data_IF_336895583877
#
_entry.id   IF_336895583877
#
_cell.length_a   1.000
_cell.length_b   1.000
_cell.length_c   1.000
_cell.angle_alpha   90.00
_cell.angle_beta   90.00
_cell.angle_gamma   90.00
#
_symmetry.space_group_name_H-M   'P 1'
#
loop_
_entity.id
_entity.type
_entity.pdbx_description
1 polymer ?
#
# COMPACT_ATOMS: atom_id res chain seq x y z
N UNK A 1 14.90 -25.25 23.40
CA UNK A 1 13.33 -25.42 23.81
C UNK A 1 13.14 -26.47 22.98
N UNK A 2 11.71 -26.84 23.32
CA UNK A 2 10.39 -27.71 22.66
C UNK A 2 9.63 -27.21 22.88
N UNK A 3 8.25 -27.65 22.09
CA UNK A 3 6.91 -26.97 22.39
C UNK A 3 5.89 -28.20 22.94
N UNK A 4 5.05 -28.15 23.51
CA UNK A 4 3.75 -28.87 24.17
C UNK A 4 2.49 -28.51 24.02
N UNK A 5 1.76 -29.53 23.50
CA UNK A 5 0.38 -29.29 23.60
C UNK A 5 -0.45 -29.69 24.70
N UNK A 6 0.06 -29.92 25.95
CA UNK A 6 -0.49 -30.05 27.36
C UNK A 6 0.82 -29.87 28.34
N UNK A 7 -0.19 -29.07 29.52
CA UNK A 7 1.09 -28.82 31.10
C UNK A 7 1.05 -29.85 31.34
N UNK A 8 1.61 -31.06 30.96
CA UNK A 8 1.96 -32.47 31.83
C UNK A 8 3.32 -33.25 30.90
N UNK A 9 4.06 -33.86 31.82
CA UNK A 9 5.03 -34.56 30.43
C UNK A 9 4.70 -35.61 29.48
N UNK A 10 4.83 -35.63 28.40
CA UNK A 10 4.56 -36.82 27.51
C UNK A 10 5.00 -36.31 26.07
N UNK A 11 4.09 -36.46 24.88
CA UNK A 11 5.03 -36.01 23.35
C UNK A 11 4.61 -34.64 23.64
N UNK A 12 5.52 -34.36 22.77
CA UNK A 12 5.90 -33.35 22.50
C UNK A 12 6.26 -32.77 21.28
N UNK A 13 6.03 -31.34 20.67
CA UNK A 13 7.12 -31.09 19.64
C UNK A 13 8.06 -30.42 19.54
N UNK A 14 9.20 -31.35 18.54
CA UNK A 14 10.93 -31.35 19.01
C UNK A 14 11.43 -31.37 17.65
N UNK A 15 12.98 -30.84 17.56
CA UNK A 15 13.42 -30.60 15.99
C UNK A 15 13.38 -32.27 15.47
N UNK A 16 13.50 -32.64 14.35
CA UNK A 16 14.23 -33.63 13.71
C UNK A 16 15.41 -34.33 13.74
N UNK A 17 16.33 -33.27 14.11
CA UNK A 17 17.77 -33.48 14.64
C UNK A 17 17.98 -32.73 16.34
N UNK A 18 18.68 -33.55 16.63
CA UNK A 18 18.93 -32.54 18.08
C UNK A 18 20.19 -31.70 17.68
N UNK A 19 19.49 -30.51 18.92
CA UNK A 19 20.10 -28.85 18.82
C UNK A 19 19.97 -28.57 17.18
N UNK A 20 19.22 -28.56 16.83
CA UNK A 20 18.96 -28.04 15.33
C UNK A 20 18.59 -26.49 16.02
N UNK A 21 19.60 -25.46 15.33
CA UNK A 21 20.23 -24.17 15.86
C UNK A 21 19.18 -23.22 15.57
N UNK A 22 19.14 -22.09 16.02
CA UNK A 22 17.90 -21.22 16.55
C UNK A 22 18.93 -20.14 16.61
N UNK A 23 19.33 -19.01 15.51
CA UNK A 23 20.27 -18.30 15.25
C UNK A 23 19.47 -17.13 15.05
N UNK A 24 20.34 -15.82 14.58
CA UNK A 24 19.45 -14.51 13.89
C UNK A 24 19.69 -14.66 12.51
N UNK A 25 19.79 -15.82 11.70
CA UNK A 25 19.46 -16.09 10.66
C UNK A 25 18.06 -16.84 10.51
N UNK A 26 17.38 -17.27 11.61
CA UNK A 26 16.11 -18.08 12.03
C UNK A 26 16.19 -19.69 11.35
N UNK A 27 14.67 -19.76 11.09
CA UNK A 27 14.77 -20.79 10.70
C UNK A 27 13.58 -21.00 9.34
N UNK A 28 13.51 -21.52 8.42
CA UNK A 28 12.19 -21.17 7.69
C UNK A 28 11.75 -22.73 7.02
N UNK A 29 10.46 -23.21 6.91
CA UNK A 29 9.99 -24.23 6.54
C UNK A 29 10.79 -25.51 7.03
N UNK A 30 11.02 -25.65 8.25
CA UNK A 30 11.62 -26.83 8.62
C UNK A 30 10.67 -27.68 9.31
N UNK A 31 11.16 -29.52 9.21
CA UNK A 31 10.14 -29.84 9.92
C UNK A 31 10.39 -30.37 11.54
N UNK A 32 9.67 -30.69 11.98
CA UNK A 32 9.08 -31.07 13.39
C UNK A 32 8.37 -32.45 13.54
N UNK A 33 8.97 -33.24 14.61
CA UNK A 33 8.27 -34.57 15.14
C UNK A 33 7.60 -34.32 16.44
N UNK A 34 6.19 -34.95 16.58
CA UNK A 34 5.71 -34.75 17.86
C UNK A 34 6.00 -36.42 18.38
N UNK A 35 6.55 -36.78 19.70
CA UNK A 35 7.03 -37.65 20.25
C UNK A 35 7.04 -37.12 21.59
N UNK A 36 7.52 -38.44 22.22
CA UNK A 36 8.03 -38.78 23.45
C UNK A 36 9.15 -38.80 23.89
N UNK A 37 9.96 -39.68 22.85
CA UNK A 37 11.22 -40.03 23.13
C UNK A 37 11.67 -39.69 21.56
N UNK A 38 13.11 -39.18 20.95
CA UNK A 38 14.05 -39.15 22.29
C UNK A 38 14.19 -37.85 22.59
N UNK A 39 15.00 -37.25 23.58
CA UNK A 39 14.28 -36.05 24.30
C UNK A 39 15.34 -34.84 23.52
N UNK A 40 15.18 -34.25 22.39
CA UNK A 40 15.78 -33.33 21.47
C UNK A 40 15.03 -32.35 21.43
N UNK A 41 16.09 -31.47 21.40
CA UNK A 41 15.61 -29.67 21.27
C UNK A 41 16.10 -28.62 20.34
N UNK A 42 15.26 -27.92 19.94
CA UNK A 42 15.76 -26.77 19.59
C UNK A 42 17.09 -25.70 20.09
N UNK A 43 18.06 -25.50 19.96
CA UNK A 43 19.29 -24.63 20.63
C UNK A 43 19.06 -23.64 20.11
N UNK A 44 18.71 -22.23 20.95
CA UNK A 44 19.25 -21.32 20.86
C UNK A 44 20.31 -20.84 21.26
N UNK A 45 21.18 -20.29 19.97
CA UNK A 45 22.21 -19.67 20.29
C UNK A 45 22.34 -18.25 20.30
N UNK A 46 21.23 -17.48 20.12
CA UNK A 46 21.95 -15.49 20.25
C UNK A 46 20.59 -15.66 21.13
N UNK A 47 20.48 -14.89 22.16
CA UNK A 47 19.63 -13.85 22.79
C UNK A 47 19.21 -12.88 22.35
N UNK A 48 18.21 -12.83 22.03
CA UNK A 48 16.87 -12.39 20.84
C UNK A 48 15.95 -12.47 21.18
N UNK A 49 14.78 -11.46 20.51
CA UNK A 49 13.39 -11.67 20.43
C UNK A 49 13.59 -12.54 18.92
N UNK A 50 12.44 -13.45 19.90
CA UNK A 50 11.97 -14.47 18.37
C UNK A 50 10.53 -14.25 18.05
N UNK A 51 9.94 -14.72 16.60
CA UNK A 51 8.85 -15.31 16.88
C UNK A 51 9.15 -16.58 16.32
N UNK A 52 8.28 -17.82 16.47
CA UNK A 52 7.70 -18.97 16.17
C UNK A 52 7.09 -19.42 16.08
N UNK A 53 6.44 -19.39 14.46
CA UNK A 53 5.32 -20.15 13.87
C UNK A 53 5.55 -21.87 14.10
N UNK A 54 4.42 -22.36 14.19
CA UNK A 54 4.03 -24.26 14.10
C UNK A 54 3.21 -24.23 13.29
N UNK A 55 3.34 -24.84 12.34
CA UNK A 55 1.96 -25.11 10.61
C UNK A 55 2.05 -26.48 11.36
N UNK A 56 1.11 -26.69 12.33
CA UNK A 56 0.75 -28.62 12.77
C UNK A 56 0.29 -28.80 11.93
N UNK A 57 -0.60 -28.64 10.74
CA UNK A 57 -1.22 -29.46 9.72
C UNK A 57 -0.17 -30.01 8.58
N UNK A 58 0.72 -29.08 8.27
CA UNK A 58 2.36 -29.35 7.66
C UNK A 58 3.07 -29.82 8.25
N UNK A 59 2.95 -29.87 9.75
CA UNK A 59 4.32 -30.13 10.58
C UNK A 59 5.60 -29.30 10.15
N UNK A 60 5.45 -28.23 9.94
CA UNK A 60 6.59 -27.11 9.73
C UNK A 60 6.55 -26.30 10.98
N UNK A 61 7.80 -25.61 11.26
CA UNK A 61 8.41 -24.58 11.69
C UNK A 61 8.75 -23.56 11.10
N UNK A 62 8.60 -22.50 11.45
CA UNK A 62 9.24 -21.36 11.09
C UNK A 62 9.76 -19.95 12.24
N UNK A 63 11.12 -19.91 12.39
CA UNK A 63 11.46 -19.43 13.68
C UNK A 63 12.33 -17.90 12.48
N UNK A 64 11.57 -16.59 13.15
CA UNK A 64 12.17 -15.45 12.67
C UNK A 64 12.49 -14.89 14.01
N UNK A 65 14.14 -14.08 13.86
CA UNK A 65 14.72 -13.39 14.79
C UNK A 65 14.01 -11.81 14.39
N UNK A 66 13.55 -11.33 15.74
CA UNK A 66 13.56 -10.05 15.41
C UNK A 66 14.48 -8.91 15.74
N UNK A 67 14.79 -7.93 15.05
CA UNK A 67 15.82 -7.14 15.66
C UNK A 67 14.91 -6.15 16.15
N UNK A 68 15.72 -5.64 16.87
CA UNK A 68 15.67 -4.55 18.01
C UNK A 68 14.27 -3.26 17.13
N UNK A 69 13.41 -3.32 17.35
CA UNK A 69 12.53 -1.81 17.59
C UNK A 69 11.55 -2.36 16.59
N UNK A 70 11.85 -4.08 15.57
CA UNK A 70 10.88 -4.80 15.15
C UNK A 70 9.74 -5.00 15.81
N UNK A 71 8.26 -4.10 16.12
CA UNK A 71 7.44 -4.80 16.40
C UNK A 71 6.41 -5.47 15.31
N UNK A 72 6.37 -7.21 15.86
CA UNK A 72 5.40 -7.52 14.77
C UNK A 72 3.98 -7.06 14.99
N UNK A 73 3.73 -6.54 13.57
CA UNK A 73 2.21 -6.31 13.60
C UNK A 73 1.19 -7.14 13.18
N UNK A 74 0.24 -7.14 13.69
CA UNK A 74 -0.73 -8.59 13.31
C UNK A 74 -1.15 -7.83 11.20
N UNK A 75 -1.33 -8.53 10.74
CA UNK A 75 -2.09 -8.59 9.54
C UNK A 75 -2.79 -7.09 9.12
N UNK A 76 -2.98 -6.55 7.93
CA UNK A 76 -4.19 -5.66 8.19
C UNK A 76 -5.02 -6.34 7.70
N UNK A 77 -6.46 -6.73 8.29
CA UNK A 77 -7.35 -7.50 7.71
C UNK A 77 -8.51 -6.94 7.02
N UNK A 78 -8.57 -6.86 5.87
CA UNK A 78 -9.66 -6.31 4.67
C UNK A 78 -9.71 -6.96 3.44
N UNK A 79 -10.49 -7.01 2.69
CA UNK A 79 -10.94 -7.33 1.66
C UNK A 79 -11.20 -6.74 0.50
N UNK A 80 -10.90 -5.07 0.95
CA UNK A 80 -10.89 -3.83 0.05
C UNK A 80 -9.58 -3.03 -0.07
N UNK A 81 -8.78 -2.47 -0.83
CA UNK A 81 -8.11 -1.57 -0.56
C UNK A 81 -8.16 -0.48 -1.77
N UNK A 82 -8.22 0.43 -1.44
CA UNK A 82 -8.41 1.97 -2.26
C UNK A 82 -7.41 2.99 -2.36
N UNK A 83 -7.04 3.54 -3.57
CA UNK A 83 -5.81 5.15 -3.34
C UNK A 83 -7.27 6.19 -3.56
N UNK A 84 -6.38 6.94 -2.85
CA UNK A 84 -6.86 8.93 -2.48
C UNK A 84 -5.74 9.74 -2.61
N UNK A 85 -5.88 10.78 -2.65
CA UNK A 85 -5.15 11.93 -3.06
C UNK A 85 -5.07 12.25 -4.32
N UNK A 86 -4.47 13.58 -5.10
CA UNK A 86 -4.64 14.44 -5.70
C UNK A 86 -3.80 13.52 -6.91
N UNK A 87 -2.92 12.79 -6.72
CA UNK A 87 -2.27 12.24 -7.66
C UNK A 87 -3.52 10.87 -8.67
N UNK A 88 -4.80 10.54 -8.12
CA UNK A 88 -5.82 9.97 -8.49
C UNK A 88 -6.34 10.38 -9.27
N UNK A 89 -7.53 9.98 -10.15
CA UNK A 89 -8.60 10.06 -10.80
C UNK A 89 -9.61 10.90 -9.95
N UNK A 90 -9.78 10.70 -8.71
CA UNK A 90 -11.06 10.96 -7.96
C UNK A 90 -10.38 11.78 -6.63
N UNK A 91 -8.99 12.43 -7.10
CA UNK A 91 -8.60 13.33 -5.81
C UNK A 91 -8.55 12.93 -4.70
N UNK A 92 -9.21 14.10 -4.13
CA UNK A 92 -9.43 13.68 -2.11
C UNK A 92 -10.96 13.59 -2.10
N UNK A 93 -11.94 13.08 -3.18
CA UNK A 93 -13.29 12.64 -2.62
C UNK A 93 -12.91 11.08 -2.58
N UNK A 94 -13.51 10.96 -1.34
CA UNK A 94 -13.87 9.69 -0.37
C UNK A 94 -14.71 8.93 -1.14
N UNK A 95 -15.65 9.27 -1.90
CA UNK A 95 -17.09 8.69 -2.77
C UNK A 95 -16.48 7.78 -4.00
N UNK A 96 -15.01 8.79 -4.25
CA UNK A 96 -14.29 8.40 -5.89
C UNK A 96 -13.00 7.84 -5.76
N UNK A 97 -12.91 7.45 -5.02
CA UNK A 97 -11.71 6.40 -4.18
C UNK A 97 -11.65 5.32 -5.46
N UNK A 98 -10.11 5.43 -5.73
CA UNK A 98 -9.31 4.20 -6.70
C UNK A 98 -9.37 3.01 -6.03
N UNK A 99 -9.83 1.77 -7.08
CA UNK A 99 -9.77 0.81 -5.89
C UNK A 99 -8.50 0.10 -6.63
N UNK A 100 -7.75 -0.78 -5.45
CA UNK A 100 -6.72 -1.73 -6.05
C UNK A 100 -7.09 -3.14 -5.89
N UNK A 101 -6.71 -3.97 -6.80
CA UNK A 101 -7.16 -5.47 -7.19
C UNK A 101 -6.53 -6.38 -5.95
N UNK A 102 -7.29 -7.03 -5.17
CA UNK A 102 -6.76 -8.14 -4.10
C UNK A 102 -6.19 -9.20 -5.64
N UNK A 103 -5.31 -9.60 -4.72
CA UNK A 103 -4.38 -10.92 -5.05
C UNK A 103 -4.95 -12.18 -5.31
N UNK A 104 -5.59 -13.41 -5.84
CA UNK A 104 -6.12 -14.21 -6.18
C UNK A 104 -5.83 -14.93 -4.70
N UNK A 105 -4.40 -15.03 -4.77
CA UNK A 105 -3.74 -15.92 -4.28
C UNK A 105 -3.11 -15.82 -2.66
N UNK A 106 -2.51 -14.61 -2.90
CA UNK A 106 -2.53 -14.20 -1.02
C UNK A 106 -3.58 -12.99 -0.95
N UNK A 107 -4.10 -13.33 0.18
CA UNK A 107 -5.46 -12.51 0.50
C UNK A 107 -4.57 -10.90 1.13
N UNK A 108 -3.13 -11.04 1.33
CA UNK A 108 -3.32 -9.74 1.74
C UNK A 108 -1.82 -9.00 0.98
N UNK A 109 -2.12 -9.35 -0.24
CA UNK A 109 -1.16 -8.71 -1.10
C UNK A 109 -2.12 -7.55 -2.34
N UNK A 110 -2.10 -6.81 -2.50
CA UNK A 110 -2.82 -5.61 -3.01
C UNK A 110 -2.03 -5.10 -4.34
N UNK A 111 -2.32 -5.25 -5.35
CA UNK A 111 -1.85 -4.38 -6.98
C UNK A 111 -2.77 -3.50 -7.81
N UNK A 112 -2.14 -2.35 -7.83
CA UNK A 112 -2.97 -1.29 -9.19
C UNK A 112 -1.77 -1.18 -10.04
N UNK A 113 -2.08 -1.48 -11.31
CA UNK A 113 -1.58 -0.60 -12.81
C UNK A 113 -2.42 0.00 -13.24
N UNK A 114 -1.74 1.31 -13.48
CA UNK A 114 -2.37 2.27 -14.25
C UNK A 114 -1.18 4.01 -14.23
N UNK A 115 -2.28 4.62 -14.09
CA UNK A 115 -1.77 5.84 -14.58
C UNK A 115 -1.77 6.85 -13.25
N UNK A 116 -0.83 7.37 -12.85
CA UNK A 116 -1.07 8.40 -11.67
C UNK A 116 -0.53 10.09 -12.19
N UNK A 117 -1.28 11.04 -11.55
CA UNK A 117 -0.89 12.10 -12.19
C UNK A 117 -0.04 12.56 -11.15
N UNK A 118 1.17 13.74 -11.44
CA UNK A 118 1.38 14.20 -9.52
C UNK A 118 0.86 14.56 -8.84
N UNK A 119 1.38 14.52 -7.60
CA UNK A 119 0.20 14.76 -6.59
C UNK A 119 0.66 14.00 -5.20
N UNK A 120 -0.33 13.48 -4.57
CA UNK A 120 -0.51 13.36 -3.33
C UNK A 120 -0.97 11.85 -3.32
N UNK A 121 -0.51 10.76 -2.23
CA UNK A 121 -1.43 9.65 -2.27
C UNK A 121 -0.90 8.57 -0.47
N UNK A 122 -2.61 8.43 -0.73
CA UNK A 122 -2.40 7.45 0.84
C UNK A 122 -3.73 6.56 0.56
N UNK A 123 -3.87 5.87 1.00
CA UNK A 123 -4.82 4.30 1.07
C UNK A 123 -5.66 3.95 1.92
N UNK A 124 -6.63 3.65 1.96
CA UNK A 124 -7.89 3.32 2.58
C UNK A 124 -8.15 1.73 2.95
N UNK A 125 -8.84 1.87 3.87
CA UNK A 125 -9.42 -0.13 3.51
C UNK A 125 -10.54 -0.37 3.37
N UNK A 126 -11.31 0.88 3.41
CA UNK A 126 -12.83 1.57 3.23
C UNK A 126 -13.01 2.79 2.50
N UNK A 127 -14.06 2.19 1.29
CA UNK A 127 -14.21 4.16 0.50
C UNK A 127 -15.43 4.57 1.36
N UNK A 128 -15.46 5.66 0.90
CA UNK A 128 -16.64 6.56 1.32
C UNK A 128 -16.55 8.15 2.04
N UNK A 129 -17.19 8.74 2.77
CA UNK A 129 -17.17 10.20 2.99
C UNK A 129 -16.52 10.40 4.41
N UNK A 130 -16.54 9.32 4.71
CA UNK A 130 -16.03 9.69 6.63
C UNK A 130 -15.08 9.01 6.43
N UNK A 131 -13.67 9.14 5.79
CA UNK A 131 -12.60 8.81 6.11
C UNK A 131 -11.59 9.80 6.46
N UNK A 132 -11.51 11.06 7.39
CA UNK A 132 -10.59 12.09 8.04
C UNK A 132 -10.12 11.16 9.33
N UNK A 133 -10.80 10.67 10.11
CA UNK A 133 -10.55 10.33 11.12
C UNK A 133 -9.97 8.61 11.31
N UNK A 134 -10.11 8.27 9.98
CA UNK A 134 -9.73 6.32 10.06
C UNK A 134 -8.74 6.42 9.88
N UNK A 135 -7.71 5.09 10.17
CA UNK A 135 -6.63 4.99 10.15
C UNK A 135 -6.37 4.86 8.35
N UNK A 136 -5.57 5.14 8.23
CA UNK A 136 -4.88 4.69 6.49
C UNK A 136 -3.68 4.41 6.34
N UNK A 137 -3.18 3.73 5.47
CA UNK A 137 -2.24 3.55 5.03
C UNK A 137 -1.12 4.57 4.31
N UNK A 138 -0.19 4.42 4.76
CA UNK A 138 0.79 5.79 4.80
C UNK A 138 2.04 5.61 4.85
N UNK A 139 3.18 6.06 4.12
CA UNK A 139 4.94 6.38 4.08
C UNK A 139 4.86 6.37 5.66
N UNK A 140 6.18 6.09 6.47
CA UNK A 140 6.45 6.08 7.67
C UNK A 140 7.04 7.68 7.51
N UNK A 141 7.91 7.86 6.16
CA UNK A 141 8.12 9.52 6.49
C UNK A 141 7.69 10.23 5.19
N UNK A 142 7.19 11.49 5.67
CA UNK A 142 6.14 12.45 4.89
C UNK A 142 7.15 12.39 3.65
N UNK A 143 6.07 12.56 2.40
CA UNK A 143 6.40 13.44 1.42
C UNK A 143 7.42 11.70 0.76
N UNK A 144 7.31 10.87 0.89
CA UNK A 144 8.40 9.56 0.18
C UNK A 144 8.10 9.53 -1.18
N UNK A 145 8.98 9.61 -2.18
CA UNK A 145 8.76 10.18 -3.33
C UNK A 145 8.04 8.21 -3.84
N UNK A 146 7.04 8.37 -5.21
CA UNK A 146 6.83 7.44 -5.58
C UNK A 146 7.61 8.26 -7.18
N UNK A 147 8.72 7.25 -7.85
CA UNK A 147 9.00 7.81 -9.38
C UNK A 147 9.59 6.92 -10.37
N UNK A 148 10.08 7.10 -10.90
CA UNK A 148 10.99 6.03 -12.13
C UNK A 148 11.98 5.20 -10.83
N UNK A 149 12.17 5.60 -10.13
CA UNK A 149 13.01 4.90 -9.04
C UNK A 149 12.09 3.76 -8.85
N UNK A 150 12.38 2.23 -8.64
CA UNK A 150 11.47 1.14 -8.17
C UNK A 150 11.67 1.33 -6.57
N UNK A 151 11.00 1.27 -6.41
CA UNK A 151 11.05 0.44 -4.60
C UNK A 151 10.15 -0.59 -4.42
N UNK A 152 11.27 -1.07 -3.39
CA UNK A 152 11.36 -2.54 -3.08
C UNK A 152 10.99 -2.84 -1.72
N UNK A 153 10.15 -3.44 -1.09
CA UNK A 153 9.54 -3.59 0.00
C UNK A 153 9.44 -2.81 1.20
N UNK A 154 9.49 -1.31 0.81
CA UNK A 154 9.53 -0.01 1.62
C UNK A 154 8.50 -0.18 2.32
N UNK A 155 9.13 -0.21 3.96
CA UNK A 155 7.77 0.14 4.86
C UNK A 155 7.02 1.20 5.09
N UNK A 156 5.39 1.05 5.71
CA UNK A 156 4.46 1.73 5.78
C UNK A 156 3.62 1.20 6.82
N UNK A 157 3.08 2.73 7.61
CA UNK A 157 2.23 2.38 8.57
C UNK A 157 0.80 2.52 8.37
N UNK A 158 -0.07 2.03 9.43
CA UNK A 158 -1.20 2.01 9.29
C UNK A 158 -2.24 2.79 10.19
N UNK A 159 -2.34 4.17 10.39
CA UNK A 159 -2.53 4.90 11.58
C UNK A 159 -3.43 5.82 11.04
N UNK A 160 -4.14 6.58 12.03
CA UNK A 160 -5.05 7.68 11.55
C UNK A 160 -3.96 9.09 11.20
N UNK A 161 -2.90 9.05 12.27
CA UNK A 161 -1.89 10.21 12.77
C UNK A 161 -0.57 9.48 12.90
N UNK A 162 0.48 10.09 12.46
CA UNK A 162 0.86 11.48 11.03
C UNK A 162 0.31 11.13 10.23
N UNK A 163 -0.45 12.77 9.40
CA UNK A 163 -1.05 12.42 7.95
C UNK A 163 0.14 12.27 7.06
N UNK A 164 0.97 11.52 6.97
CA UNK A 164 2.03 11.19 5.99
C UNK A 164 1.34 10.84 4.69
N UNK A 165 1.62 11.20 3.42
CA UNK A 165 1.64 11.05 2.20
C UNK A 165 2.70 10.61 0.89
N UNK A 166 2.64 9.73 0.32
CA UNK A 166 3.83 9.53 -0.74
C UNK A 166 3.65 10.96 -1.56
N UNK A 167 4.65 11.42 -2.55
CA UNK A 167 4.28 12.13 -3.42
C UNK A 167 5.42 11.83 -4.36
N UNK A 168 3.84 11.78 -5.42
CA UNK A 168 3.69 10.91 -7.11
C UNK A 168 4.13 11.71 -8.18
N UNK A 169 5.58 11.69 -8.68
CA UNK A 169 5.65 11.59 -10.08
C UNK A 169 4.38 11.39 -11.57
N UNK A 170 4.12 12.48 -12.22
CA UNK A 170 3.25 12.18 -13.29
C UNK A 170 3.44 10.65 -13.47
N UNK A 171 3.06 9.43 -14.00
CA UNK A 171 3.82 8.23 -14.85
C UNK A 171 2.54 7.33 -14.46
N UNK A 172 2.78 6.22 -15.75
CA UNK A 172 2.20 4.57 -15.37
C UNK A 172 3.21 3.98 -14.73
N UNK A 173 2.61 3.39 -13.37
CA UNK A 173 3.19 2.52 -12.24
C UNK A 173 2.37 1.64 -12.12
N UNK A 174 3.02 -0.13 -11.69
CA UNK A 174 2.68 -0.88 -11.09
C UNK A 174 3.00 -0.56 -9.90
N UNK A 175 1.75 -0.61 -8.62
CA UNK A 175 1.89 -0.48 -7.21
C UNK A 175 1.94 -1.79 -6.42
N UNK A 176 2.27 -2.24 -5.67
CA UNK A 176 2.15 -3.29 -4.56
C UNK A 176 1.79 -3.11 -3.11
N UNK A 177 1.32 -3.52 -2.52
CA UNK A 177 1.33 -3.31 -0.90
C UNK A 177 0.94 -4.74 -0.37
N UNK A 178 1.78 -5.10 0.44
CA UNK A 178 1.88 -6.18 1.45
C UNK A 178 1.12 -5.95 2.56
N UNK A 179 -0.21 -6.04 3.02
CA UNK A 179 -0.75 -5.49 4.18
C UNK A 179 -0.65 -7.18 5.55
N UNK A 180 0.49 -7.88 5.44
CA UNK A 180 0.99 -8.71 5.95
C UNK A 180 2.03 -8.17 6.93
N UNK A 181 3.08 -7.81 5.55
CA UNK A 181 4.54 -7.64 5.82
C UNK A 181 4.23 -5.57 5.78
N UNK A 182 3.63 -5.09 5.98
CA UNK A 182 3.48 -3.81 5.94
C UNK A 182 4.57 -2.70 5.16
N UNK A 183 4.81 -3.75 3.72
CA UNK A 183 5.55 -3.08 2.76
C UNK A 183 5.17 -2.67 1.59
N UNK A 184 5.57 -1.91 0.72
CA UNK A 184 5.17 -1.46 -0.17
C UNK A 184 6.11 -1.47 -1.74
N UNK A 185 5.84 -1.72 -2.76
CA UNK A 185 6.86 -1.70 -3.54
C UNK A 185 6.35 -0.62 -4.95
N UNK A 186 7.06 -0.18 -5.76
CA UNK A 186 6.55 0.19 -7.33
C UNK A 186 7.78 0.31 -7.88
N UNK A 187 6.94 0.24 -9.34
CA UNK A 187 7.46 -0.12 -10.70
C UNK A 187 7.23 1.08 -11.87
N UNK A 188 8.31 1.79 -12.12
CA UNK A 188 7.37 2.89 -13.00
C UNK A 188 7.42 2.22 -14.51
N UNK A 189 6.46 2.22 -14.90
CA UNK A 189 6.13 1.01 -16.23
C UNK A 189 6.11 2.73 -17.65
N UNK A 190 6.64 3.58 -17.25
CA UNK A 190 6.65 4.94 -18.49
C UNK A 190 6.05 5.61 -18.26
N UNK A 191 5.84 6.82 -19.28
CA UNK A 191 5.33 8.37 -19.32
C UNK A 191 3.53 7.87 -19.02
N UNK A 192 3.28 8.97 -18.71
CA UNK A 192 1.23 8.63 -18.77
C UNK A 192 0.52 8.91 -20.10
N UNK A 193 -0.16 7.56 -19.91
CA UNK A 193 -0.80 7.23 -21.26
C UNK A 193 -2.20 8.29 -20.78
N UNK A 194 -1.86 9.27 -21.76
CA UNK A 194 -3.27 10.26 -22.48
C UNK A 194 -4.05 9.57 -23.40
N UNK A 195 -5.47 9.51 -22.95
CA UNK A 195 -6.04 9.14 -24.42
C UNK A 195 -6.66 10.58 -24.85
N UNK A 196 -5.77 10.54 -25.81
CA UNK A 196 -5.93 11.49 -26.84
C UNK A 196 -7.39 11.56 -27.82
N UNK A 197 -8.46 12.42 -27.37
CA UNK A 197 -9.48 11.73 -28.54
C UNK A 197 -9.30 13.19 -29.34
N UNK A 198 -9.18 12.60 -30.32
CA UNK A 198 -9.38 13.45 -31.61
C UNK A 198 -10.61 13.60 -32.17
N UNK A 199 -11.15 15.13 -31.71
CA UNK A 199 -12.07 16.14 -31.60
C UNK A 199 -11.42 16.62 -32.88
N UNK A 200 -12.64 16.65 -33.74
CA UNK A 200 -12.29 17.56 -35.03
C UNK A 200 -12.92 19.15 -35.07
N UNK A 201 -13.66 19.03 -33.91
CA UNK A 201 -14.28 20.29 -32.96
C UNK A 201 -14.86 20.49 -31.76
N UNK A 202 -14.17 21.61 -31.31
CA UNK A 202 -15.07 21.41 -29.94
C UNK A 202 -16.51 22.06 -30.01
N UNK A 203 -17.75 21.74 -29.56
CA UNK A 203 -19.09 22.28 -29.41
C UNK A 203 -19.21 22.73 -27.88
N UNK A 204 -19.20 24.02 -27.89
CA UNK A 204 -19.92 24.02 -26.31
C UNK A 204 -21.03 25.67 -26.99
N UNK A 205 -21.60 25.78 -25.79
CA UNK A 205 -22.49 26.88 -25.78
C UNK A 205 -21.31 28.10 -25.05
N UNK A 206 -20.43 27.68 -24.27
CA UNK A 206 -20.14 28.18 -23.16
C UNK A 206 -18.03 28.86 -22.87
N UNK A 207 -17.32 29.68 -23.07
CA UNK A 207 -15.77 29.23 -22.49
C UNK A 207 -15.08 30.34 -21.90
N UNK A 208 -14.67 29.72 -21.33
CA UNK A 208 -14.51 30.79 -19.96
C UNK A 208 -12.59 30.90 -20.13
N UNK A 209 -12.02 31.83 -19.92
CA UNK A 209 -10.45 32.10 -19.19
C UNK A 209 -10.52 32.06 -17.67
N UNK A 210 -9.65 31.30 -17.47
CA UNK A 210 -8.84 31.17 -16.10
C UNK A 210 -7.24 31.26 -16.13
N UNK A 211 -6.68 32.16 -15.25
CA UNK A 211 -5.73 32.21 -14.88
C UNK A 211 -5.36 33.48 -14.27
N UNK A 212 -4.08 34.26 -13.77
CA UNK A 212 -3.81 35.63 -12.96
C UNK A 212 -3.60 36.57 -13.91
N UNK A 213 -3.77 36.01 -15.35
CA UNK A 213 -4.43 37.57 -16.85
C UNK A 213 -5.92 37.59 -17.07
N UNK A 214 -6.55 37.24 -16.34
CA UNK A 214 -7.96 37.50 -16.30
C UNK A 214 -8.23 38.40 -14.71
N UNK A 215 -9.83 39.21 -14.75
CA UNK A 215 -10.12 39.58 -13.63
C UNK A 215 -10.42 38.69 -12.72
N UNK A 216 -10.94 37.77 -13.04
CA UNK A 216 -11.38 36.64 -12.05
C UNK A 216 -10.22 35.31 -11.58
N UNK A 217 -9.07 35.57 -12.61
CA UNK A 217 -8.17 34.58 -12.06
C UNK A 217 -8.15 33.41 -12.26
N UNK A 218 -8.45 32.70 -11.02
CA UNK A 218 -8.85 30.86 -10.95
C UNK A 218 -10.12 30.70 -10.38
N UNK A 219 -11.36 31.41 -10.33
CA UNK A 219 -12.49 31.51 -9.88
C UNK A 219 -13.19 30.73 -10.92
N UNK A 220 -13.24 29.77 -11.45
CA UNK A 220 -14.06 28.88 -11.74
C UNK A 220 -15.87 28.85 -11.74
N UNK A 221 -15.65 28.75 -9.83
CA UNK A 221 -17.19 28.39 -9.99
C UNK A 221 -17.68 29.15 -9.61
N UNK A 222 -17.36 30.84 -9.04
CA UNK A 222 -18.50 31.98 -8.57
C UNK A 222 -18.45 32.84 -9.67
N UNK A 223 -17.54 33.06 -10.23
CA UNK A 223 -17.43 33.97 -11.16
C UNK A 223 -16.39 34.03 -12.43
N UNK A 224 -16.62 32.90 -13.51
CA UNK A 224 -15.71 33.13 -14.15
C UNK A 224 -15.36 33.68 -15.27
N UNK A 225 -14.19 33.91 -15.41
CA UNK A 225 -14.20 35.31 -16.73
C UNK A 225 -14.94 34.90 -18.48
N UNK A 226 -15.70 34.89 -18.80
CA UNK A 226 -16.38 34.42 -20.10
C UNK A 226 -16.24 35.24 -21.08
N UNK A 227 -15.71 33.78 -22.17
CA UNK A 227 -15.61 35.25 -23.87
C UNK A 227 -17.71 35.17 -24.41
N UNK A 228 -17.37 36.25 -25.07
CA UNK A 228 -18.15 36.36 -25.64
C UNK A 228 -18.72 35.40 -27.45
N UNK A 229 -19.33 34.48 -27.65
CA UNK A 229 -19.35 33.58 -28.45
C UNK A 229 -20.34 34.35 -29.76
N UNK A 230 -19.28 34.35 -30.57
CA UNK A 230 -19.58 34.46 -31.53
C UNK A 230 -20.51 34.12 -33.13
N UNK A 231 -19.89 32.66 -33.06
CA UNK A 231 -20.37 32.04 -33.93
C UNK A 231 -20.13 30.57 -33.06
N UNK A 232 -20.51 29.03 -33.83
CA UNK A 232 -20.90 27.75 -33.44
C UNK A 232 -19.08 27.88 -32.44
N UNK A 233 -18.50 28.18 -33.49
CA UNK A 233 -16.77 27.57 -32.80
C UNK A 233 -15.74 28.94 -32.60
N UNK A 234 -16.23 29.90 -32.41
CA UNK A 234 -15.84 31.21 -33.00
C UNK A 234 -16.16 32.03 -31.26
N UNK A 235 -15.05 32.04 -30.36
CA UNK A 235 -15.43 32.56 -28.80
C UNK A 235 -14.25 33.91 -28.50
N UNK A 236 -14.67 35.33 -28.26
CA UNK A 236 -14.01 36.57 -28.31
C UNK A 236 -13.84 36.98 -26.74
N UNK A 237 -12.82 37.04 -26.62
CA UNK A 237 -12.61 38.03 -24.72
C UNK A 237 -11.70 39.27 -25.44
N UNK A 238 -12.18 40.24 -24.48
CA UNK A 238 -11.73 41.61 -25.28
C UNK A 238 -11.40 42.55 -23.63
N UNK A 239 -10.48 42.42 -23.31
CA UNK A 239 -9.95 42.52 -21.57
C UNK A 239 -8.44 43.45 -22.15
#
# INVERSE_FOLDING_TARGET
FRACTKRTWGQHIRPVNNNTEINEDGVADEDFIYVATPDINWLVTKAAKYRITFDLENWKIDVKCLKDGEEEKDPIETSTLFMMGSSTKGGWDGEAMTPILRDESDPYLFTFEGTLSEGELKLYTESGADYENKPAIRPVAANTEIGETAITDAPFIYVAAPDNKWKVKAGKYRLSFNLRTYTMSSTYLGEPEYEWHEVTHIQTDNLYLLGMAVPNEWDIERNPTGCTKESDYVFVYEG
#
